data_IF_020407783978
#
_entry.id   IF_020407783978
#
_cell.length_a   1.000
_cell.length_b   1.000
_cell.length_c   1.000
_cell.angle_alpha   90.00
_cell.angle_beta   90.00
_cell.angle_gamma   90.00
#
_symmetry.space_group_name_H-M   'P 1'
#
loop_
_entity.id
_entity.type
_entity.pdbx_description
1 polymer ?
#
# COMPACT_ATOMS: atom_id res chain seq x y z
N UNK A 1 -23.44 -5.79 22.11
CA UNK A 1 -23.88 -7.36 22.87
C UNK A 1 -25.01 -7.59 22.13
N UNK A 2 -26.29 -6.94 21.13
CA UNK A 2 -27.63 -7.38 20.82
C UNK A 2 -26.99 -7.86 19.65
N UNK A 3 -26.34 -7.36 18.24
CA UNK A 3 -25.80 -8.10 17.04
C UNK A 3 -24.95 -9.29 16.87
N UNK A 4 -24.30 -10.07 17.86
CA UNK A 4 -23.14 -10.73 18.82
C UNK A 4 -24.26 -11.75 19.13
N UNK A 5 -25.67 -11.62 20.33
CA UNK A 5 -26.50 -12.12 20.52
C UNK A 5 -27.49 -13.01 19.88
N UNK A 6 -27.86 -11.77 18.67
CA UNK A 6 -28.99 -12.00 17.42
C UNK A 6 -28.73 -12.65 16.43
N UNK A 7 -27.02 -12.61 16.29
CA UNK A 7 -26.59 -13.28 15.02
C UNK A 7 -26.62 -15.48 15.49
N UNK A 8 -26.43 -15.50 16.72
CA UNK A 8 -25.63 -16.45 17.67
C UNK A 8 -27.44 -17.31 17.72
N UNK A 9 -28.62 -16.83 17.65
CA UNK A 9 -29.98 -16.95 17.41
C UNK A 9 -29.63 -17.26 16.25
N UNK A 10 -30.03 -16.44 14.96
CA UNK A 10 -29.97 -17.00 13.79
C UNK A 10 -29.32 -18.42 13.73
N UNK A 11 -27.80 -18.38 13.79
CA UNK A 11 -27.14 -19.16 13.47
C UNK A 11 -26.07 -19.65 14.79
N UNK A 12 -25.95 -20.44 15.53
CA UNK A 12 -25.43 -20.89 16.37
C UNK A 12 -24.06 -21.79 15.99
N UNK A 13 -23.19 -21.51 15.20
CA UNK A 13 -22.30 -21.82 14.27
C UNK A 13 -21.68 -20.10 13.92
N UNK A 14 -22.05 -18.93 14.34
CA UNK A 14 -21.55 -17.77 13.93
C UNK A 14 -20.49 -17.36 14.26
N UNK A 15 -19.38 -16.66 13.80
CA UNK A 15 -18.29 -16.31 14.28
C UNK A 15 -18.48 -14.85 14.13
N UNK A 16 -18.19 -13.68 14.97
CA UNK A 16 -18.13 -12.62 14.47
C UNK A 16 -16.49 -12.41 14.55
N UNK A 17 -16.55 -11.80 13.33
CA UNK A 17 -15.07 -11.09 13.11
C UNK A 17 -15.40 -9.39 13.54
N UNK A 18 -14.00 -9.19 13.95
CA UNK A 18 -13.87 -7.70 13.83
C UNK A 18 -12.42 -7.46 13.55
N UNK A 19 -12.68 -6.18 12.77
CA UNK A 19 -11.04 -5.37 12.62
C UNK A 19 -11.02 -4.53 13.63
N UNK A 20 -9.78 -4.80 13.63
CA UNK A 20 -8.87 -4.50 15.33
C UNK A 20 -7.72 -3.55 14.53
N UNK A 21 -7.55 -2.45 13.67
CA UNK A 21 -6.62 -1.32 13.25
C UNK A 21 -7.30 0.04 14.37
N UNK A 22 -8.04 -0.27 14.58
CA UNK A 22 -8.78 0.90 15.22
C UNK A 22 -8.39 1.00 16.89
N UNK A 23 -7.73 -0.38 17.04
CA UNK A 23 -6.78 -0.46 18.40
C UNK A 23 -6.02 -0.23 18.87
N UNK A 24 -5.39 -0.29 18.03
CA UNK A 24 -3.72 0.95 17.65
C UNK A 24 -4.09 2.59 17.99
N UNK A 25 -4.85 3.11 16.75
CA UNK A 25 -4.94 4.52 16.25
C UNK A 25 -5.81 5.24 17.28
N UNK A 26 -6.81 4.30 18.08
CA UNK A 26 -7.99 5.18 18.80
C UNK A 26 -7.18 4.61 20.50
N UNK A 27 -5.92 4.06 20.91
CA UNK A 27 -6.06 3.62 22.13
C UNK A 27 -6.42 4.02 23.22
N UNK A 28 -6.37 5.48 23.43
CA UNK A 28 -7.53 6.30 24.32
C UNK A 28 -8.84 6.08 24.62
N UNK A 29 -9.49 4.90 23.49
CA UNK A 29 -10.90 4.82 23.48
C UNK A 29 -11.23 2.98 23.92
N UNK A 30 -9.85 2.37 22.70
CA UNK A 30 -9.48 0.97 23.07
C UNK A 30 -8.32 1.01 24.14
N UNK A 31 -8.76 1.44 25.15
CA UNK A 31 -7.46 0.90 26.19
C UNK A 31 -8.01 -0.92 26.58
N UNK A 32 -7.13 -1.04 27.47
CA UNK A 32 -7.02 -2.76 27.27
C UNK A 32 -8.27 -3.09 28.62
N UNK A 33 -8.73 -2.71 28.96
CA UNK A 33 -10.15 -2.72 30.33
C UNK A 33 -11.34 -2.71 29.05
N UNK A 34 -11.13 -1.62 28.37
CA UNK A 34 -12.36 -1.42 27.43
C UNK A 34 -12.66 -2.39 26.55
N UNK A 35 -11.52 -3.17 25.72
CA UNK A 35 -11.35 -4.05 24.81
C UNK A 35 -11.71 -5.27 25.36
N UNK A 36 -11.10 -5.44 26.19
CA UNK A 36 -11.42 -6.99 27.40
C UNK A 36 -13.21 -7.07 27.72
N UNK A 37 -13.49 -5.75 28.42
CA UNK A 37 -14.86 -5.55 28.88
C UNK A 37 -16.05 -5.97 27.18
N UNK A 38 -15.51 -5.58 26.24
CA UNK A 38 -16.37 -6.16 25.12
C UNK A 38 -16.46 -7.38 24.66
N UNK A 39 -15.20 -8.05 24.99
CA UNK A 39 -14.96 -9.68 24.53
C UNK A 39 -15.52 -10.47 25.01
N UNK A 40 -14.91 -10.12 26.87
CA UNK A 40 -15.54 -11.60 27.77
C UNK A 40 -16.44 -11.77 27.87
N UNK A 41 -18.06 -11.15 27.20
CA UNK A 41 -18.97 -11.95 26.63
C UNK A 41 -19.58 -12.54 25.24
N UNK A 42 -18.24 -13.58 25.21
CA UNK A 42 -18.17 -13.70 23.65
C UNK A 42 -17.47 -15.01 24.01
N UNK A 43 -17.73 -16.65 23.52
CA UNK A 43 -17.03 -17.57 23.74
C UNK A 43 -15.75 -17.66 22.45
N UNK A 44 -14.19 -18.09 23.25
CA UNK A 44 -13.39 -17.78 22.13
C UNK A 44 -13.54 -18.54 21.00
N UNK A 45 -14.31 -19.36 20.61
CA UNK A 45 -14.12 -19.86 19.26
C UNK A 45 -15.04 -19.19 18.56
N UNK A 46 -15.95 -18.25 18.98
CA UNK A 46 -17.27 -17.20 18.36
C UNK A 46 -16.71 -15.67 17.82
N UNK A 47 -15.26 -15.30 18.46
CA UNK A 47 -14.89 -14.26 17.62
C UNK A 47 -13.69 -14.60 17.01
N UNK A 48 -13.25 -13.88 16.17
CA UNK A 48 -12.15 -13.68 15.81
C UNK A 48 -11.51 -11.68 15.27
N UNK A 49 -10.39 -11.74 16.27
CA UNK A 49 -10.00 -10.45 16.06
C UNK A 49 -8.81 -10.46 14.61
N UNK A 50 -9.00 -9.53 13.77
CA UNK A 50 -8.33 -9.18 12.36
C UNK A 50 -7.47 -8.21 13.09
N UNK A 51 -6.03 -8.21 13.29
CA UNK A 51 -5.42 -7.15 13.66
C UNK A 51 -4.65 -6.56 12.73
N UNK A 52 -5.06 -5.94 11.55
CA UNK A 52 -5.21 -5.63 10.60
C UNK A 52 -3.73 -4.54 10.26
N UNK A 53 -3.58 -3.60 11.45
CA UNK A 53 -2.59 -2.83 10.79
C UNK A 53 -1.12 -3.09 11.91
N UNK A 54 -0.55 -4.06 12.41
CA UNK A 54 0.64 -3.97 12.89
C UNK A 54 1.81 -3.19 11.98
N UNK A 55 1.53 -2.96 10.95
CA UNK A 55 2.86 -2.39 10.24
C UNK A 55 2.42 -0.96 10.53
N UNK A 56 1.54 -0.37 10.54
CA UNK A 56 1.14 0.54 10.94
C UNK A 56 1.28 1.11 12.77
N UNK A 57 0.96 0.23 13.56
CA UNK A 57 1.54 0.42 14.91
C UNK A 57 2.66 0.78 15.02
N UNK A 58 3.77 -0.34 14.41
CA UNK A 58 5.37 -0.10 14.87
C UNK A 58 6.05 0.48 13.79
N UNK A 59 5.12 1.05 13.20
CA UNK A 59 5.97 2.05 11.62
C UNK A 59 5.79 3.46 11.70
N UNK A 60 4.62 3.57 12.07
CA UNK A 60 3.87 5.46 11.93
C UNK A 60 3.30 5.64 12.85
N UNK A 61 2.84 4.73 13.67
CA UNK A 61 1.96 5.17 15.06
C UNK A 61 2.86 5.40 16.38
N UNK A 62 3.89 4.44 15.82
CA UNK A 62 4.84 3.98 16.81
C UNK A 62 4.64 3.76 18.44
N UNK A 63 3.67 2.63 18.47
CA UNK A 63 2.72 2.50 19.33
C UNK A 63 3.24 0.75 19.69
N UNK A 64 3.01 0.66 20.70
CA UNK A 64 3.23 -0.87 20.86
C UNK A 64 1.97 -1.86 20.27
N UNK A 65 2.38 -2.97 19.64
CA UNK A 65 1.43 -3.79 19.10
C UNK A 65 0.24 -4.39 19.45
N UNK A 66 -0.61 -4.35 18.68
CA UNK A 66 -2.01 -4.44 19.50
C UNK A 66 -1.86 -6.04 20.64
N UNK A 67 -1.47 -7.10 19.86
CA UNK A 67 -1.41 -8.43 20.03
C UNK A 67 -0.42 -8.66 21.78
N UNK A 68 0.27 -7.74 21.31
CA UNK A 68 1.28 -7.33 22.67
C UNK A 68 0.67 -7.03 23.80
N UNK A 69 0.01 -5.55 23.88
CA UNK A 69 -0.54 -4.77 24.37
C UNK A 69 -1.61 -5.76 25.38
N UNK A 70 -2.48 -5.89 23.96
CA UNK A 70 -3.98 -7.13 25.01
C UNK A 70 -3.40 -8.38 25.18
N UNK A 71 -1.74 -8.92 25.27
CA UNK A 71 -1.72 -10.06 25.89
C UNK A 71 -2.15 -10.99 24.87
N UNK A 72 -2.15 -11.58 23.77
CA UNK A 72 -2.60 -12.04 22.99
C UNK A 72 -4.13 -12.54 22.65
N UNK A 73 -4.78 -10.81 22.77
CA UNK A 73 -6.24 -10.49 22.66
C UNK A 73 -7.02 -11.48 23.70
N UNK A 74 -7.32 -11.45 24.82
CA UNK A 74 -7.58 -12.54 26.29
C UNK A 74 -7.86 -13.42 25.65
N UNK A 75 -6.94 -13.99 24.95
CA UNK A 75 -7.33 -15.95 24.66
C UNK A 75 -7.88 -15.58 23.21
N UNK A 76 -8.99 -14.35 22.61
CA UNK A 76 -9.43 -14.72 21.40
C UNK A 76 -8.92 -15.46 20.45
N UNK A 77 -9.78 -15.77 19.20
CA UNK A 77 -8.97 -16.28 18.12
C UNK A 77 -8.62 -14.94 17.32
N UNK A 78 -7.69 -14.62 16.64
CA UNK A 78 -7.20 -13.81 15.92
C UNK A 78 -5.86 -13.66 14.87
N UNK A 79 -5.91 -12.82 13.68
CA UNK A 79 -5.07 -12.69 12.56
C UNK A 79 -4.12 -11.88 13.26
N UNK A 80 -2.67 -12.34 12.71
CA UNK A 80 -1.64 -11.19 12.65
C UNK A 80 -2.07 -10.77 10.80
N UNK A 81 -2.34 -9.21 11.04
CA UNK A 81 -2.39 -8.93 9.60
C UNK A 81 -1.88 -7.51 9.19
N UNK A 82 -1.17 -7.73 7.94
CA UNK A 82 -0.94 -5.81 8.13
C UNK A 82 -1.34 -4.94 6.66
N UNK A 83 -1.82 -3.41 6.67
CA UNK A 83 -2.38 -2.96 5.27
C UNK A 83 -1.40 -2.13 4.47
N UNK A 84 -0.53 -2.77 4.20
CA UNK A 84 0.99 -1.77 3.76
C UNK A 84 0.38 -0.64 2.72
N UNK A 85 -0.46 -0.59 2.32
CA UNK A 85 -1.20 0.57 1.32
C UNK A 85 -2.26 1.16 1.85
N UNK A 86 -2.97 1.26 2.87
CA UNK A 86 -4.12 2.49 3.72
C UNK A 86 -4.39 3.22 2.65
N UNK A 87 -5.88 3.36 2.40
CA UNK A 87 -6.74 4.22 1.46
C UNK A 87 -6.21 3.75 -0.34
N UNK A 88 -5.84 2.64 -0.48
CA UNK A 88 -5.67 2.74 -2.06
C UNK A 88 -4.67 2.97 -2.87
N UNK A 89 -3.68 4.24 -1.76
CA UNK A 89 -2.67 4.50 -2.71
C UNK A 89 -1.25 3.85 -3.07
N UNK A 90 -0.58 3.97 -4.25
CA UNK A 90 -0.11 3.22 -5.00
C UNK A 90 1.14 4.07 -4.98
N UNK A 91 2.32 3.32 -4.10
CA UNK A 91 3.57 3.40 -4.30
C UNK A 91 4.19 2.32 -3.83
N UNK A 92 5.28 2.17 -4.65
CA UNK A 92 6.56 1.49 -3.85
C UNK A 92 7.15 1.70 -2.88
N UNK A 93 6.84 1.06 -1.53
CA UNK A 93 7.33 1.40 -0.13
C UNK A 93 6.98 0.24 0.51
N UNK A 94 7.56 0.09 1.38
CA UNK A 94 7.33 -0.82 3.02
C UNK A 94 8.90 -1.60 2.82
N UNK A 95 8.73 -1.72 4.52
CA UNK A 95 10.17 -2.58 5.22
C UNK A 95 10.02 -3.80 4.69
N UNK A 96 10.64 -4.66 3.56
CA UNK A 96 10.32 -5.83 3.31
C UNK A 96 11.02 -6.69 4.52
N UNK A 97 11.74 -6.68 4.86
CA UNK A 97 12.10 -7.21 6.22
C UNK A 97 11.11 -7.73 7.01
N UNK A 98 10.65 -6.75 7.27
CA UNK A 98 9.21 -6.31 8.72
C UNK A 98 8.14 -7.23 7.89
N UNK A 99 7.92 -7.07 6.43
CA UNK A 99 7.24 -8.00 6.18
C UNK A 99 7.07 -9.50 5.71
N UNK A 100 8.23 -9.87 5.46
CA UNK A 100 8.86 -11.11 5.16
C UNK A 100 8.75 -11.56 6.97
N UNK A 101 9.05 -11.04 7.73
CA UNK A 101 9.32 -11.76 8.98
C UNK A 101 8.68 -11.44 10.13
N UNK A 102 8.26 -9.93 10.30
CA UNK A 102 7.65 -9.88 11.59
C UNK A 102 6.77 -10.30 12.44
N UNK A 103 5.93 -11.24 11.52
CA UNK A 103 5.19 -12.52 12.16
C UNK A 103 5.50 -13.21 12.93
N UNK A 104 6.55 -13.52 12.42
CA UNK A 104 7.53 -14.24 13.96
C UNK A 104 8.14 -13.63 14.86
N UNK A 105 8.08 -12.23 15.48
CA UNK A 105 8.03 -12.02 17.09
C UNK A 105 6.59 -12.55 17.36
N UNK A 106 5.42 -12.74 16.79
CA UNK A 106 4.44 -12.38 17.62
C UNK A 106 4.22 -14.52 17.36
N UNK A 107 5.06 -15.15 16.84
CA UNK A 107 4.82 -16.34 16.68
C UNK A 107 5.44 -16.88 17.99
N UNK A 108 6.57 -16.43 18.20
CA UNK A 108 7.42 -16.76 19.17
C UNK A 108 7.24 -16.27 20.46
N UNK A 109 6.07 -15.21 20.30
CA UNK A 109 5.77 -14.30 22.17
C UNK A 109 5.06 -15.04 22.95
N UNK A 110 5.82 -15.49 24.32
CA UNK A 110 4.48 -15.83 25.17
C UNK A 110 3.59 -14.97 25.16
N UNK A 111 3.19 -13.91 24.74
CA UNK A 111 1.70 -12.98 24.54
C UNK A 111 1.17 -13.57 23.17
N UNK A 112 1.27 -14.33 22.21
CA UNK A 112 0.76 -15.08 20.97
C UNK A 112 -0.57 -14.78 21.38
N UNK A 113 -1.08 -15.62 22.43
CA UNK A 113 -2.79 -16.14 22.89
C UNK A 113 -2.70 -17.29 21.64
N UNK A 114 -4.37 -16.74 21.24
CA UNK A 114 -4.68 -17.88 20.61
C UNK A 114 -4.69 -17.25 18.43
N UNK A 115 -3.11 -16.91 18.96
CA UNK A 115 -2.77 -16.78 17.08
C UNK A 115 -2.98 -17.64 16.17
N UNK A 116 -4.08 -17.83 14.82
CA UNK A 116 -4.21 -18.77 14.05
C UNK A 116 -4.37 -18.49 12.93
N UNK A 117 -3.67 -17.25 12.17
CA UNK A 117 -3.69 -17.04 10.75
C UNK A 117 -2.66 -15.78 10.91
N UNK A 118 -2.49 -15.91 9.62
CA UNK A 118 -1.42 -14.87 8.75
C UNK A 118 -2.39 -13.98 7.90
N UNK A 119 -2.40 -12.87 7.68
CA UNK A 119 -3.78 -11.62 6.35
C UNK A 119 -2.70 -10.62 6.10
N UNK A 120 -3.67 -10.53 5.08
CA UNK A 120 -2.88 -8.90 4.39
C UNK A 120 -4.10 -8.67 3.65
N UNK A 121 -4.35 -6.95 4.26
CA UNK A 121 -5.41 -6.40 3.85
C UNK A 121 -5.11 -4.88 2.87
N UNK A 122 -4.90 -5.60 1.23
CA UNK A 122 -4.42 -4.74 0.64
C UNK A 122 -5.74 -3.73 0.24
N UNK A 123 -5.36 -2.72 0.32
CA UNK A 123 -6.58 -1.52 -0.58
C UNK A 123 -6.96 -1.38 -1.90
N UNK A 124 -5.51 -1.45 -2.61
CA UNK A 124 -5.10 -1.20 -3.85
C UNK A 124 -4.30 -2.76 -4.30
N UNK A 125 -4.72 -3.75 -5.29
CA UNK A 125 -4.42 -4.74 -5.55
C UNK A 125 -3.40 -5.31 -6.65
N UNK A 126 -3.18 -3.74 -7.79
CA UNK A 126 -2.87 -4.03 -8.74
C UNK A 126 -1.38 -3.02 -8.46
N UNK A 127 -0.74 -3.17 -7.34
CA UNK A 127 0.91 -2.46 -7.08
C UNK A 127 1.68 -3.19 -5.97
N UNK A 128 2.63 -2.82 -5.91
CA UNK A 128 3.47 -3.57 -4.86
C UNK A 128 3.76 -4.25 -5.32
N UNK A 129 3.41 -5.30 -6.16
CA UNK A 129 3.36 -6.69 -6.39
C UNK A 129 4.43 -7.86 -5.39
N UNK A 130 5.16 -7.18 -5.70
CA UNK A 130 6.83 -7.87 -4.75
C UNK A 130 6.64 -7.84 -3.06
N UNK A 131 5.66 -6.98 -2.99
CA UNK A 131 5.27 -6.80 -0.83
C UNK A 131 4.23 -7.80 -0.90
N UNK A 132 3.38 -8.05 -2.12
CA UNK A 132 2.11 -9.26 -1.41
C UNK A 132 2.17 -10.29 -1.70
N UNK A 133 3.39 -10.33 -2.64
CA UNK A 133 3.86 -11.81 -3.20
C UNK A 133 4.28 -12.35 -1.66
N UNK A 134 5.56 -11.16 -1.19
CA UNK A 134 6.11 -11.56 -0.34
C UNK A 134 5.17 -12.12 1.17
N UNK A 135 4.34 -11.04 1.11
CA UNK A 135 3.38 -11.01 2.70
C UNK A 135 2.83 -12.24 2.57
N UNK A 136 2.39 -12.86 1.33
CA UNK A 136 1.33 -14.70 0.80
C UNK A 136 2.48 -15.39 1.07
N UNK A 137 3.54 -15.42 0.93
CA UNK A 137 5.09 -16.47 1.12
C UNK A 137 4.87 -16.80 2.47
N UNK A 138 4.63 -15.39 3.33
CA UNK A 138 5.44 -15.40 5.02
C UNK A 138 4.69 -16.34 5.61
N UNK A 139 3.05 -16.14 5.48
CA UNK A 139 2.09 -16.54 5.34
C UNK A 139 1.94 -17.68 5.82
N UNK A 140 3.02 -18.95 5.33
CA UNK A 140 3.18 -19.87 4.52
C UNK A 140 4.75 -20.54 5.46
N UNK A 141 5.28 -19.48 6.14
CA UNK A 141 6.50 -19.45 6.62
C UNK A 141 6.61 -19.38 7.96
N UNK A 142 7.28 -20.44 9.12
CA UNK A 142 7.29 -20.55 10.15
C UNK A 142 9.20 -20.12 10.24
N UNK A 143 9.57 -19.53 9.60
CA UNK A 143 11.80 -19.87 9.87
C UNK A 143 11.75 -18.18 8.68
N UNK A 144 13.10 -17.78 8.99
CA UNK A 144 13.65 -16.27 8.79
C UNK A 144 13.66 -16.57 7.13
N UNK A 145 12.38 -15.35 6.87
CA UNK A 145 12.99 -15.48 5.40
C UNK A 145 14.25 -14.54 4.74
N UNK A 146 14.96 -14.87 3.75
CA UNK A 146 16.45 -14.33 3.71
C UNK A 146 16.09 -13.21 2.76
N UNK A 147 15.69 -12.51 2.17
CA UNK A 147 14.60 -11.07 1.38
C UNK A 147 15.76 -11.05 -0.14
N UNK A 148 17.39 -11.27 -0.02
CA UNK A 148 17.82 -11.08 -1.18
C UNK A 148 18.13 -12.61 -1.76
N UNK A 149 18.05 -14.21 -1.34
CA UNK A 149 17.91 -14.76 -1.80
C UNK A 149 15.77 -15.19 -2.10
N UNK A 150 15.15 -14.47 -1.54
CA UNK A 150 13.97 -14.35 -1.95
C UNK A 150 13.50 -13.49 -3.45
N UNK A 151 13.99 -12.38 -3.59
CA UNK A 151 13.78 -11.54 -4.38
C UNK A 151 14.68 -11.68 -5.91
N UNK A 152 15.47 -12.96 -5.53
CA UNK A 152 16.53 -13.36 -6.53
C UNK A 152 15.02 -14.36 -7.20
N UNK A 153 14.64 -15.21 -6.68
CA UNK A 153 13.64 -16.35 -6.83
C UNK A 153 12.29 -15.79 -7.49
N UNK A 154 11.94 -14.45 -6.43
CA UNK A 154 11.04 -13.95 -6.95
C UNK A 154 11.32 -13.12 -8.84
N UNK A 155 12.48 -12.66 -9.08
CA UNK A 155 12.96 -12.05 -9.87
C UNK A 155 12.93 -13.01 -10.94
N UNK A 156 13.20 -14.37 -11.01
CA UNK A 156 13.23 -15.67 -11.56
C UNK A 156 11.96 -16.12 -12.25
N UNK A 157 11.27 -15.98 -10.87
CA UNK A 157 9.61 -16.37 -11.60
C UNK A 157 8.78 -15.14 -12.24
N UNK A 158 9.28 -14.07 -11.92
CA UNK A 158 8.09 -13.17 -12.42
C UNK A 158 8.84 -12.59 -13.43
N UNK A 159 10.50 -12.50 -13.89
CA UNK A 159 10.64 -12.10 -15.35
C UNK A 159 11.59 -13.94 -15.75
N UNK A 160 11.37 -14.83 -16.07
CA UNK A 160 11.72 -16.16 -16.44
C UNK A 160 13.02 -16.19 -16.21
N UNK A 161 14.09 -15.37 -15.52
CA UNK A 161 15.70 -15.20 -15.25
C UNK A 161 15.77 -14.23 -14.90
N UNK A 162 16.87 -14.16 -13.55
CA UNK A 162 17.33 -12.90 -13.09
C UNK A 162 19.25 -12.43 -13.72
N UNK A 163 19.56 -11.49 -13.37
CA UNK A 163 20.75 -10.96 -13.94
C UNK A 163 21.35 -10.29 -12.69
N UNK A 164 22.88 -9.98 -12.40
CA UNK A 164 23.47 -9.29 -12.13
C UNK A 164 22.73 -7.69 -11.63
N UNK A 165 22.80 -6.88 -12.65
CA UNK A 165 21.75 -5.83 -12.72
C UNK A 165 20.23 -5.75 -12.41
N UNK A 166 19.70 -6.53 -12.25
CA UNK A 166 18.15 -6.93 -11.11
C UNK A 166 18.80 -7.21 -9.89
N UNK A 167 19.52 -8.33 -9.48
CA UNK A 167 20.09 -8.19 -8.35
C UNK A 167 20.58 -6.65 -7.49
N UNK A 168 21.18 -6.24 -8.37
CA UNK A 168 21.80 -4.57 -8.25
C UNK A 168 20.86 -3.85 -7.40
N UNK A 169 19.49 -3.51 -8.64
CA UNK A 169 18.51 -3.13 -8.98
C UNK A 169 17.89 -3.30 -7.31
N UNK A 170 17.77 -4.62 -6.74
CA UNK A 170 17.02 -4.67 -5.56
C UNK A 170 17.56 -4.44 -4.23
N UNK A 171 19.17 -4.60 -4.65
CA UNK A 171 19.77 -4.28 -3.20
C UNK A 171 19.95 -2.63 -3.11
N UNK A 172 19.84 -1.61 -4.04
CA UNK A 172 19.31 -0.30 -3.98
C UNK A 172 18.07 0.00 -3.67
N UNK A 173 16.90 -1.01 -3.99
CA UNK A 173 16.03 -0.34 -3.91
C UNK A 173 15.10 -0.79 -2.27
N UNK A 174 16.02 -1.75 -1.84
CA UNK A 174 15.97 -1.83 -0.42
C UNK A 174 16.66 -0.95 0.29
N UNK A 175 17.54 -0.36 0.27
CA UNK A 175 18.04 0.87 1.16
C UNK A 175 17.11 2.33 0.49
N UNK A 176 16.39 2.10 0.10
CA UNK A 176 15.52 3.57 -0.48
C UNK A 176 13.79 2.74 0.40
N UNK A 177 12.80 2.85 -0.78
CA UNK A 177 11.30 2.38 -1.05
C UNK A 177 11.00 1.67 -0.41
N UNK A 178 11.78 0.12 -0.29
CA UNK A 178 11.64 -1.42 0.25
C UNK A 178 12.36 -0.85 1.80
N UNK A 179 12.98 -0.08 2.13
CA UNK A 179 13.65 0.20 3.24
C UNK A 179 12.82 0.90 3.92
N UNK A 180 11.99 1.80 3.72
CA UNK A 180 11.31 2.38 4.27
C UNK A 180 9.66 2.26 4.22
N UNK A 181 9.03 3.08 5.39
CA UNK A 181 7.44 3.08 5.83
C UNK A 181 6.89 4.59 5.40
N UNK A 182 5.71 4.29 4.85
CA UNK A 182 5.72 5.45 4.33
C UNK A 182 4.21 5.63 4.75
N UNK A 183 3.61 6.66 5.29
CA UNK A 183 1.86 6.62 5.59
C UNK A 183 1.12 6.85 4.12
N UNK A 184 0.29 6.31 3.77
CA UNK A 184 -0.31 6.65 2.41
C UNK A 184 0.37 7.36 1.15
N UNK A 185 1.63 6.21 0.69
CA UNK A 185 2.58 7.15 -0.23
C UNK A 185 1.72 7.49 -1.25
N UNK A 186 1.71 8.87 -1.68
CA UNK A 186 1.52 9.51 -2.80
C UNK A 186 2.67 10.94 -2.96
N UNK A 187 2.60 11.51 -4.25
CA UNK A 187 3.12 12.90 -4.31
C UNK A 187 1.78 14.16 -3.48
N UNK A 188 2.83 15.27 -3.20
CA UNK A 188 2.19 16.39 -2.61
C UNK A 188 1.25 16.81 -3.91
N UNK A 189 2.16 16.56 -5.38
CA UNK A 189 1.21 17.05 -6.70
C UNK A 189 0.08 16.44 -6.94
N UNK A 190 -0.57 15.20 -6.48
CA UNK A 190 -1.63 14.33 -6.81
C UNK A 190 -2.66 14.88 -5.40
N UNK A 191 -2.24 15.74 -4.57
CA UNK A 191 -3.31 16.60 -4.04
C UNK A 191 -3.95 17.66 -4.81
N UNK A 192 -5.21 18.11 -3.84
CA UNK A 192 -5.62 19.40 -4.34
C UNK A 192 -4.37 20.41 -3.68
N UNK A 193 -4.37 21.71 -4.26
CA UNK A 193 -4.02 22.87 -4.56
C UNK A 193 -4.00 23.30 -2.51
N UNK A 194 -3.15 23.77 -2.05
CA UNK A 194 -2.66 23.90 -0.70
C UNK A 194 -3.03 22.92 0.77
N UNK A 195 -2.92 21.50 -0.03
CA UNK A 195 -3.17 20.64 1.19
C UNK A 195 -1.92 19.70 0.88
N UNK A 196 -1.35 20.01 1.94
CA UNK A 196 0.14 19.09 2.11
C UNK A 196 -0.27 18.33 3.28
N UNK A 197 0.06 16.47 2.80
CA UNK A 197 0.43 15.63 3.92
C UNK A 197 1.49 15.01 3.58
N UNK A 198 1.83 14.82 4.92
CA UNK A 198 2.96 14.29 5.80
C UNK A 198 3.24 12.60 5.37
N UNK A 199 4.32 12.09 4.56
CA UNK A 199 4.39 10.72 4.12
C UNK A 199 4.40 11.06 2.45
N UNK A 200 5.37 11.72 1.83
CA UNK A 200 6.10 11.19 0.30
C UNK A 200 6.59 10.00 0.42
N UNK A 201 6.63 9.76 -1.16
CA UNK A 201 7.20 8.64 -1.71
C UNK A 201 8.68 8.88 -1.55
N UNK A 202 9.84 7.83 -1.39
CA UNK A 202 10.99 8.29 -0.91
C UNK A 202 11.65 8.17 -2.55
N UNK A 203 12.18 9.57 -2.96
CA UNK A 203 12.81 9.18 -4.44
C UNK A 203 14.46 9.88 -4.00
N UNK A 204 15.21 9.04 -3.47
CA UNK A 204 16.61 9.48 -3.37
C UNK A 204 17.72 9.10 -4.73
N UNK A 205 18.87 8.93 -4.08
CA UNK A 205 19.91 8.65 -5.27
C UNK A 205 20.15 6.99 -5.47
N UNK A 206 19.39 6.35 -4.10
CA UNK A 206 19.40 5.12 -4.45
C UNK A 206 18.12 4.45 -5.12
N UNK A 207 16.79 5.38 -5.06
CA UNK A 207 15.81 5.09 -5.83
C UNK A 207 16.66 4.82 -7.37
N UNK A 208 17.19 6.46 -7.51
CA UNK A 208 17.69 6.56 -9.13
C UNK A 208 18.57 5.45 -9.55
N UNK A 209 19.69 4.54 -8.83
CA UNK A 209 20.64 3.83 -9.18
C UNK A 209 19.77 2.52 -9.45
N UNK A 210 18.91 2.02 -8.46
CA UNK A 210 17.75 0.77 -8.68
C UNK A 210 17.25 1.06 -9.65
N UNK A 211 16.70 2.11 -10.24
CA UNK A 211 16.28 2.23 -11.37
C UNK A 211 17.21 2.24 -12.81
N UNK A 212 18.55 2.83 -12.58
CA UNK A 212 19.17 2.83 -13.67
C UNK A 212 20.02 1.17 -13.81
N UNK A 213 19.62 0.39 -13.42
CA UNK A 213 20.27 -1.10 -12.65
C UNK A 213 19.41 -1.88 -13.75
N UNK A 214 17.49 -1.20 -13.28
CA UNK A 214 16.68 -1.93 -13.94
C UNK A 214 16.41 -1.64 -15.44
N UNK A 215 17.12 -0.72 -15.58
CA UNK A 215 17.06 0.05 -17.37
C UNK A 215 18.00 -1.13 -17.85
N UNK A 216 19.31 -1.10 -17.49
CA UNK A 216 20.35 -1.97 -18.00
C UNK A 216 20.02 -3.63 -18.17
N UNK A 217 19.07 -3.96 -17.53
CA UNK A 217 18.41 -5.05 -17.49
C UNK A 217 17.64 -5.32 -18.82
N UNK A 218 17.52 -4.72 -19.48
CA UNK A 218 16.36 -3.96 -20.38
C UNK A 218 17.02 -5.21 -21.80
N UNK A 219 18.40 -5.21 -22.67
CA UNK A 219 18.52 -5.98 -23.17
C UNK A 219 18.48 -7.86 -22.89
N UNK A 220 18.40 -8.15 -21.56
CA UNK A 220 17.70 -9.56 -21.46
C UNK A 220 16.17 -9.80 -21.17
N UNK A 221 15.53 -8.64 -20.59
CA UNK A 221 14.54 -9.13 -20.19
C UNK A 221 13.47 -7.88 -21.21
N UNK A 222 13.79 -6.95 -22.10
CA UNK A 222 12.65 -6.17 -21.90
C UNK A 222 11.61 -6.61 -23.13
N UNK A 223 11.68 -7.72 -23.29
CA UNK A 223 10.59 -8.54 -23.92
C UNK A 223 10.03 -9.15 -22.91
N UNK A 224 10.13 -9.17 -21.78
CA UNK A 224 9.20 -9.63 -21.04
C UNK A 224 7.36 -8.52 -20.67
N UNK A 225 6.51 -9.03 -20.58
CA UNK A 225 5.69 -8.20 -20.00
C UNK A 225 5.30 -7.64 -18.63
N UNK A 226 5.89 -8.66 -17.99
CA UNK A 226 5.93 -8.57 -16.16
C UNK A 226 7.04 -7.41 -16.10
N UNK A 227 8.47 -7.18 -16.33
CA UNK A 227 9.16 -6.39 -16.53
C UNK A 227 9.42 -5.48 -17.19
N UNK A 228 8.22 -5.12 -18.25
CA UNK A 228 7.97 -3.39 -18.73
C UNK A 228 7.02 -3.49 -18.07
N UNK A 229 6.00 -3.59 -16.92
CA UNK A 229 5.04 -3.39 -16.26
C UNK A 229 5.63 -2.51 -14.82
N UNK A 230 6.77 -3.43 -14.55
CA UNK A 230 7.45 -2.89 -13.23
C UNK A 230 8.12 -1.71 -13.28
N UNK A 231 9.06 -1.73 -15.00
CA UNK A 231 10.00 -0.46 -15.34
C UNK A 231 8.80 0.20 -15.41
N UNK A 232 7.68 0.12 -16.39
CA UNK A 232 6.78 1.69 -16.05
C UNK A 232 6.54 2.43 -15.10
N UNK A 233 5.83 1.51 -14.09
CA UNK A 233 5.69 1.71 -12.83
C UNK A 233 7.09 2.37 -12.00
N UNK A 234 8.01 2.07 -11.59
CA UNK A 234 9.41 2.40 -11.20
C UNK A 234 9.71 3.70 -12.06
N UNK A 235 9.49 4.28 -13.28
CA UNK A 235 9.87 5.03 -13.90
C UNK A 235 9.13 6.30 -13.60
N UNK A 236 7.84 5.73 -13.67
CA UNK A 236 6.46 6.40 -13.24
C UNK A 236 6.96 7.47 -11.82
N UNK A 237 6.99 6.21 -10.69
CA UNK A 237 7.20 6.56 -9.61
C UNK A 237 8.55 7.90 -9.40
N UNK A 238 9.50 7.43 -10.33
CA UNK A 238 10.93 8.61 -10.17
C UNK A 238 10.67 9.94 -10.93
N UNK A 239 9.75 9.94 -12.06
CA UNK A 239 9.08 11.00 -12.80
C UNK A 239 8.32 11.50 -11.88
N UNK A 240 7.05 11.03 -10.93
CA UNK A 240 6.40 11.63 -10.16
C UNK A 240 7.21 12.62 -8.90
N UNK A 241 8.15 11.86 -8.42
CA UNK A 241 9.15 12.74 -7.37
C UNK A 241 9.85 13.82 -8.32
N UNK A 242 9.94 13.97 -9.39
CA UNK A 242 10.80 14.86 -10.56
C UNK A 242 9.84 16.31 -10.39
N UNK A 243 8.87 15.61 -10.40
CA UNK A 243 6.91 16.22 -10.43
C UNK A 243 6.99 17.25 -8.95
N UNK A 244 7.50 16.67 -8.08
CA UNK A 244 7.09 16.88 -7.19
C UNK A 244 8.30 18.30 -6.74
N UNK A 245 9.27 17.88 -7.27
CA UNK A 245 10.47 19.07 -6.97
C UNK A 245 9.97 20.36 -7.87
N UNK A 246 9.57 20.04 -9.15
CA UNK A 246 9.15 20.87 -10.07
C UNK A 246 8.10 21.90 -9.60
N UNK A 247 6.76 21.08 -8.98
CA UNK A 247 6.05 21.75 -8.02
C UNK A 247 6.78 22.87 -6.96
N UNK A 248 7.41 22.32 -6.11
CA UNK A 248 8.10 23.37 -5.19
C UNK A 248 9.05 24.36 -5.90
N UNK A 249 9.70 23.95 -6.74
CA UNK A 249 10.38 25.14 -7.62
C UNK A 249 9.13 26.72 -7.97
N UNK A 250 7.91 26.10 -8.59
CA UNK A 250 6.60 26.85 -9.40
C UNK A 250 6.51 27.88 -8.22
N UNK A 251 6.11 26.88 -6.94
CA UNK A 251 5.39 27.76 -5.84
C UNK A 251 6.55 28.71 -5.01
N UNK A 252 7.56 28.33 -5.40
CA UNK A 252 8.75 29.45 -4.72
C UNK A 252 9.04 30.50 -5.73
N UNK A 253 8.81 30.41 -6.95
CA UNK A 253 9.16 31.59 -8.17
C UNK A 253 7.53 32.50 -8.18
N UNK A 254 6.56 31.77 -7.59
CA UNK A 254 5.44 32.88 -7.72
C UNK A 254 5.63 33.44 -6.59
N UNK A 255 6.29 32.95 -5.44
CA UNK A 255 6.33 33.89 -4.23
C UNK A 255 7.21 34.72 -4.01
N UNK A 256 8.31 34.44 -5.04
CA UNK A 256 9.24 35.71 -5.42
C UNK A 256 9.01 36.48 -6.44
N UNK A 257 7.83 36.45 -6.94
CA UNK A 257 7.40 37.20 -8.18
C UNK A 257 7.90 37.19 -9.45
N UNK A 258 8.68 36.15 -9.55
CA UNK A 258 9.02 35.59 -10.83
C UNK A 258 8.38 34.72 -11.77
N UNK A 259 7.52 35.67 -12.06
CA UNK A 259 6.81 34.81 -13.14
C UNK A 259 7.18 34.05 -14.38
N UNK A 260 7.88 34.53 -15.09
CA UNK A 260 8.55 34.30 -16.52
C UNK A 260 9.19 33.14 -16.07
N UNK A 261 9.97 33.02 -14.97
CA UNK A 261 10.57 31.37 -14.37
C UNK A 261 9.49 30.53 -13.90
N UNK A 262 8.85 30.92 -13.58
CA UNK A 262 7.36 30.23 -13.46
C UNK A 262 6.80 29.60 -14.07
N UNK A 263 6.63 29.80 -15.02
CA UNK A 263 5.96 29.47 -16.81
C UNK A 263 6.63 28.50 -17.25
N UNK A 264 8.19 28.99 -17.38
CA UNK A 264 8.85 27.99 -17.74
C UNK A 264 9.34 26.47 -16.73
N UNK A 265 9.08 26.59 -15.61
CA UNK A 265 9.02 25.43 -14.90
C UNK A 265 7.62 24.91 -15.07
N UNK A 266 6.57 25.51 -15.34
CA UNK A 266 5.19 24.75 -15.80
C UNK A 266 5.16 24.14 -17.41
N UNK A 267 6.05 25.10 -18.27
CA UNK A 267 5.77 23.86 -19.15
C UNK A 267 6.91 22.76 -19.13
N UNK A 268 8.28 22.50 -17.86
CA UNK A 268 8.79 21.62 -17.80
C UNK A 268 7.69 20.20 -17.15
N UNK A 269 7.21 20.93 -16.23
CA UNK A 269 6.15 19.78 -15.32
C UNK A 269 5.22 19.61 -16.58
N UNK A 270 4.74 20.01 -16.88
CA UNK A 270 3.53 19.88 -18.19
C UNK A 270 4.27 18.61 -19.50
N UNK A 271 5.24 18.68 -19.75
CA UNK A 271 5.96 17.77 -20.34
C UNK A 271 6.15 16.18 -19.57
N UNK A 272 6.81 16.58 -18.31
CA UNK A 272 7.16 15.22 -17.25
C UNK A 272 6.05 14.66 -17.16
N UNK A 273 4.81 15.12 -17.36
CA UNK A 273 3.45 14.78 -16.80
C UNK A 273 2.77 13.90 -18.47
N UNK A 274 2.54 14.84 -19.04
CA UNK A 274 2.53 14.18 -20.66
C UNK A 274 3.48 12.98 -21.09
N UNK A 275 4.51 13.26 -20.68
CA UNK A 275 5.69 11.85 -20.80
C UNK A 275 5.58 10.64 -19.66
N UNK A 276 5.03 10.83 -18.52
CA UNK A 276 4.21 9.86 -17.84
C UNK A 276 2.92 9.27 -18.14
N UNK A 277 2.37 9.67 -18.49
CA UNK A 277 0.86 9.45 -19.05
C UNK A 277 1.15 8.14 -20.60
N UNK A 278 1.91 9.03 -21.16
CA UNK A 278 2.48 7.95 -22.49
C UNK A 278 3.25 6.62 -22.39
N UNK A 279 3.94 6.68 -20.96
CA UNK A 279 4.96 5.81 -20.50
C UNK A 279 3.92 4.72 -20.05
N UNK A 280 2.44 4.90 -18.96
CA UNK A 280 1.69 4.05 -18.44
C UNK A 280 0.34 4.00 -19.40
N UNK A 281 0.26 4.44 -20.37
CA UNK A 281 -0.77 4.20 -21.47
C UNK A 281 -0.61 2.98 -21.98
N UNK A 282 0.87 2.67 -22.24
CA UNK A 282 1.11 0.92 -23.16
C UNK A 282 0.87 0.05 -22.12
N UNK A 283 0.47 0.09 -20.96
CA UNK A 283 0.29 -1.35 -20.49
C UNK A 283 -1.31 -1.07 -20.01
N UNK A 284 -2.49 -2.00 -20.16
CA UNK A 284 -3.62 -1.98 -19.89
C UNK A 284 -3.81 -1.67 -18.64
N UNK A 285 -3.26 -2.64 -17.94
CA UNK A 285 -3.44 -2.60 -16.30
C UNK A 285 -3.34 -0.69 -15.16
N UNK A 286 -2.27 -0.01 -16.08
CA UNK A 286 -2.03 1.35 -16.16
C UNK A 286 -2.93 2.27 -16.25
N UNK A 287 -3.71 1.99 -17.17
CA UNK A 287 -4.98 2.79 -17.51
C UNK A 287 -6.16 2.84 -16.75
N UNK A 288 -6.51 4.39 -16.40
CA UNK A 288 -8.14 4.65 -15.70
C UNK A 288 -8.84 3.93 -16.56
N UNK A 289 -9.12 3.74 -17.95
CA UNK A 289 -10.51 3.61 -18.59
C UNK A 289 -10.58 2.08 -18.17
N UNK A 290 -9.47 1.43 -17.77
CA UNK A 290 -10.00 0.03 -17.40
C UNK A 290 -10.48 -0.17 -16.31
N UNK A 291 -10.35 0.76 -15.48
CA UNK A 291 -11.34 0.77 -13.89
C UNK A 291 -12.22 1.17 -14.68
N UNK A 292 -12.35 2.16 -15.06
CA UNK A 292 -13.70 2.89 -15.52
C UNK A 292 -14.89 1.77 -16.46
N UNK A 293 -14.06 1.13 -17.14
CA UNK A 293 -14.91 0.42 -17.91
C UNK A 293 -15.74 -0.94 -17.07
N UNK A 294 -15.18 -1.15 -16.04
CA UNK A 294 -15.80 -2.19 -15.23
C UNK A 294 -16.80 -1.45 -14.32
N UNK A 295 -16.66 -0.41 -13.92
CA UNK A 295 -18.39 0.26 -13.34
C UNK A 295 -18.93 0.35 -14.12
N UNK A 296 -18.68 1.23 -15.86
CA UNK A 296 -20.13 1.43 -16.95
C UNK A 296 -20.26 -0.12 -17.02
N UNK A 297 -19.58 -1.53 -16.90
CA UNK A 297 -20.64 -2.84 -17.46
C UNK A 297 -21.30 -2.97 -16.35
N UNK A 298 -21.33 -2.44 -15.65
CA UNK A 298 -22.66 -2.90 -14.80
C UNK A 298 -23.86 -2.15 -14.49
N UNK A 299 -23.54 -1.05 -15.33
CA UNK A 299 -24.94 -0.04 -15.18
C UNK A 299 -25.70 -0.83 -16.58
N UNK A 300 -27.39 -0.62 -16.08
CA UNK A 300 -28.18 -1.52 -16.55
C UNK A 300 -29.04 0.56 -17.77
N UNK A 301 -28.59 1.35 -17.32
CA UNK A 301 -29.38 2.80 -17.89
C UNK A 301 -28.18 3.04 -17.90
N UNK A 302 -28.46 4.33 -18.82
CA UNK A 302 -27.14 5.30 -18.75
C UNK A 302 -27.36 6.59 -17.98
N UNK A 303 -27.96 6.36 -17.06
CA UNK A 303 -27.99 7.39 -15.69
C UNK A 303 -27.31 6.66 -14.42
N UNK A 304 -27.65 5.36 -14.62
CA UNK A 304 -26.26 4.60 -14.09
C UNK A 304 -25.00 4.26 -14.24
N UNK A 305 -24.73 4.67 -15.32
CA UNK A 305 -23.13 4.23 -16.27
C UNK A 305 -22.43 5.42 -15.75
N UNK A 306 -22.97 6.99 -16.01
CA UNK A 306 -22.62 7.92 -15.20
C UNK A 306 -22.31 8.08 -13.58
N UNK A 307 -23.67 7.46 -13.17
CA UNK A 307 -23.31 7.63 -11.95
C UNK A 307 -22.21 6.16 -11.50
N UNK A 308 -22.06 5.21 -11.79
CA UNK A 308 -20.75 4.45 -11.36
C UNK A 308 -19.30 5.07 -11.89
N UNK A 309 -19.20 5.50 -13.59
CA UNK A 309 -17.97 5.78 -13.58
C UNK A 309 -17.61 7.45 -12.76
N UNK A 310 -18.82 8.33 -12.25
CA UNK A 310 -18.45 9.33 -10.81
C UNK A 310 -17.76 8.29 -9.81
N UNK A 311 -18.56 7.39 -9.38
CA UNK A 311 -18.04 6.77 -8.26
C UNK A 311 -16.89 5.93 -8.45
N UNK A 312 -16.57 5.32 -9.58
CA UNK A 312 -15.36 5.07 -9.73
C UNK A 312 -14.05 5.84 -9.82
N UNK A 313 -14.14 7.12 -10.27
CA UNK A 313 -12.89 8.10 -10.50
C UNK A 313 -13.09 9.04 -8.93
N UNK A 314 -13.98 8.50 -8.55
CA UNK A 314 -13.98 9.11 -6.70
C UNK A 314 -12.97 8.42 -5.98
N UNK A 315 -13.27 6.89 -5.90
CA UNK A 315 -12.91 6.04 -5.24
C UNK A 315 -10.94 5.98 -5.72
N UNK A 316 -10.71 6.30 -6.73
CA UNK A 316 -8.97 6.08 -7.05
C UNK A 316 -8.69 7.75 -6.73
N UNK A 317 -9.22 8.74 -6.59
CA UNK A 317 -8.76 10.11 -6.62
C UNK A 317 -9.05 11.07 -5.09
N UNK A 318 -10.68 11.32 -5.08
CA UNK A 318 -11.00 11.88 -3.64
C UNK A 318 -11.13 10.93 -2.22
N UNK A 319 -11.51 9.37 -2.94
CA UNK A 319 -12.57 8.55 -1.98
C UNK A 319 -14.11 9.06 -1.83
N UNK A 320 -14.30 10.72 -1.34
CA UNK A 320 -15.27 11.19 -1.15
C UNK A 320 -15.34 11.96 0.31
N UNK A 321 -16.34 13.14 0.12
CA UNK A 321 -16.33 13.80 1.50
C UNK A 321 -16.47 12.83 2.67
N UNK A 322 -16.56 13.49 3.72
CA UNK A 322 -15.23 14.10 4.21
C UNK A 322 -14.26 13.41 3.88
N UNK A 323 -13.57 12.78 3.16
CA UNK A 323 -12.01 11.67 3.32
C UNK A 323 -11.54 12.04 1.79
N UNK A 324 -11.04 13.81 1.77
CA UNK A 324 -10.65 14.18 0.67
C UNK A 324 -8.77 13.77 0.18
N UNK A 325 -8.91 13.37 -0.59
CA UNK A 325 -7.57 13.08 -1.09
C UNK A 325 -6.96 11.30 -0.57
N UNK A 326 -7.77 10.38 -0.05
CA UNK A 326 -7.64 9.32 0.46
C UNK A 326 -7.19 8.43 -0.42
N UNK A 327 -7.47 8.13 -1.64
CA UNK A 327 -6.99 7.54 -2.67
C UNK A 327 -6.63 8.17 -3.93
N UNK A 328 -5.22 7.94 -3.87
CA UNK A 328 -4.54 8.62 -5.56
C UNK A 328 -3.43 7.36 -5.84
N UNK A 329 -3.73 7.36 -7.25
CA UNK A 329 -2.43 6.36 -7.89
C UNK A 329 -2.26 6.91 -9.20
N UNK A 330 -0.90 6.86 -9.88
CA UNK A 330 -0.74 7.07 -11.14
C UNK A 330 -1.12 6.10 -12.25
N UNK A 331 -2.08 7.27 -12.47
CA UNK A 331 -2.67 6.75 -13.94
C UNK A 331 -2.28 6.93 -14.91
N UNK A 332 -2.09 6.58 -16.76
CA UNK A 332 -2.81 7.05 -17.98
C UNK A 332 -4.24 7.27 -17.78
N UNK A 333 -4.29 8.43 -18.39
CA UNK A 333 -5.62 9.12 -18.56
C UNK A 333 -6.21 8.71 -19.70
#
# INVERSE_FOLDING_TARGET
EMCIRDSRKANAGAVWVMQGWMFGYQRHIWDYKTLGALVSKVPDDKILLLDLAVDYNKHFWHSEVNWEYYKGFYNKQWVYSVIPNMGGKVGMTGILDFYANGHLEALSSPNKGNLIAHGLAPEGIENNEVLYELVTDAGWSNHKIEIREWLKDYSENRYGKTSADIMSAWDYLLKSVYGTFTDHPRFNWQLRPGMVKNGSINICEDYFKGLECFVNAADDLGNNPMYQIDMAEMTAQYLGGKVEILTKMIDQEYLLGDTLQAVLLQSRFETLMLGMDALLSKHPTLRLNRWLDFASKAAETAQQKKQYEMNARRIVSVWGPPVDDYAARIWSC
#
